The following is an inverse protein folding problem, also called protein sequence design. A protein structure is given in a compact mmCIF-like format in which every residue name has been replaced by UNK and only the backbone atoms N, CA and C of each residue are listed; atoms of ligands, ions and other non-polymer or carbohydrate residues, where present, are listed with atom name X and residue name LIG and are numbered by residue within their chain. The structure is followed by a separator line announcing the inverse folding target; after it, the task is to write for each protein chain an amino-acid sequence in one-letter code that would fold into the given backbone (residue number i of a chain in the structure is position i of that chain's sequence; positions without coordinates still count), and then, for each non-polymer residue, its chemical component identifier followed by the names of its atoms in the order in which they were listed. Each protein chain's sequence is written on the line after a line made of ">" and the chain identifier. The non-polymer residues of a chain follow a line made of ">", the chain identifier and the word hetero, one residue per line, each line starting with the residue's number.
data_IF_973077038596
#
_entry.id   IF_973077038596
#
_cell.length_a   1.000
_cell.length_b   1.000
_cell.length_c   1.000
_cell.angle_alpha   90.00
_cell.angle_beta   90.00
_cell.angle_gamma   90.00
#
_symmetry.space_group_name_H-M   'P 1'
#
loop_
_entity.id
_entity.type
_entity.pdbx_description
1 polymer ?
#
# COMPACT_ATOMS: atom_id res chain seq x y z
N UNK A 1 27.57 16.69 17.77
CA UNK A 1 27.86 17.81 16.89
C UNK A 1 26.81 17.70 15.95
N UNK A 2 26.51 19.11 16.08
CA UNK A 2 25.59 19.50 15.07
C UNK A 2 25.85 19.45 13.48
N UNK A 3 25.52 18.24 12.03
CA UNK A 3 25.55 18.82 11.05
C UNK A 3 25.35 19.66 10.24
N UNK A 4 25.23 20.94 10.93
CA UNK A 4 24.79 22.18 10.48
C UNK A 4 25.35 22.17 8.99
N UNK A 5 25.83 21.35 7.80
CA UNK A 5 26.40 21.83 6.83
C UNK A 5 24.96 20.72 6.28
N UNK A 6 24.07 19.61 6.71
CA UNK A 6 23.49 18.83 6.20
C UNK A 6 22.03 19.79 6.62
N UNK A 7 21.83 20.36 7.26
CA UNK A 7 19.95 20.90 7.31
C UNK A 7 20.64 22.12 6.30
N UNK A 8 21.20 22.78 6.26
CA UNK A 8 21.93 24.19 5.39
C UNK A 8 21.94 23.83 3.77
N UNK A 9 21.86 21.98 3.51
CA UNK A 9 22.01 21.72 2.40
C UNK A 9 20.41 21.25 1.82
N UNK A 10 19.89 21.32 2.94
CA UNK A 10 18.28 20.36 2.99
C UNK A 10 17.32 21.59 1.58
N UNK A 11 17.21 22.88 1.54
CA UNK A 11 16.55 23.51 0.11
C UNK A 11 17.05 23.12 -1.05
N UNK A 12 18.64 22.83 -0.84
CA UNK A 12 19.24 22.32 -2.04
C UNK A 12 18.93 20.85 -2.68
N UNK A 13 19.02 20.06 -1.56
CA UNK A 13 18.74 18.54 -1.80
C UNK A 13 16.90 18.58 -2.31
N UNK A 14 16.33 19.32 -1.47
CA UNK A 14 14.94 19.41 -2.01
C UNK A 14 14.53 19.68 -3.24
N UNK A 15 15.47 20.54 -3.75
CA UNK A 15 15.27 21.34 -4.88
C UNK A 15 15.91 20.02 -5.71
N UNK A 16 16.69 20.18 -6.11
CA UNK A 16 17.58 18.53 -6.63
C UNK A 16 16.57 17.07 -6.58
N UNK A 17 15.91 16.72 -5.81
CA UNK A 17 15.00 15.65 -5.92
C UNK A 17 13.84 16.47 -6.80
N UNK A 18 13.08 17.60 -6.36
CA UNK A 18 12.18 18.37 -7.12
C UNK A 18 12.46 18.24 -9.40
N UNK A 19 13.87 18.89 -9.25
CA UNK A 19 13.75 18.71 -10.34
C UNK A 19 14.21 17.29 -10.90
N UNK A 20 15.13 16.19 -10.46
CA UNK A 20 14.50 14.65 -10.95
C UNK A 20 13.04 14.30 -11.19
N UNK A 21 12.27 14.50 -10.45
CA UNK A 21 10.90 14.89 -10.60
C UNK A 21 10.60 15.26 -11.76
N UNK A 22 11.00 16.69 -12.62
CA UNK A 22 10.11 17.65 -13.29
C UNK A 22 9.60 18.63 -12.65
N UNK A 23 9.72 18.51 -11.05
CA UNK A 23 8.52 19.09 -10.52
C UNK A 23 9.30 20.22 -9.37
N UNK A 24 8.39 21.48 -9.61
CA UNK A 24 9.44 22.67 -8.68
C UNK A 24 9.04 22.87 -7.27
N UNK A 25 9.88 22.10 -6.95
CA UNK A 25 9.92 22.08 -4.86
C UNK A 25 10.80 23.62 -4.70
N UNK A 26 9.79 24.42 -4.06
CA UNK A 26 10.43 25.44 -2.68
C UNK A 26 10.56 25.11 -1.44
N UNK A 27 11.36 25.72 -0.68
CA UNK A 27 11.83 25.18 0.41
C UNK A 27 11.43 26.77 1.20
N UNK A 28 11.04 26.77 2.38
CA UNK A 28 10.31 28.39 3.00
C UNK A 28 9.04 27.81 3.76
N UNK A 29 8.86 29.38 4.59
CA UNK A 29 7.34 29.56 5.09
C UNK A 29 7.52 28.46 6.04
N UNK A 30 6.34 27.63 6.42
CA UNK A 30 5.89 27.52 8.10
C UNK A 30 4.68 26.33 7.33
N UNK A 31 4.47 25.87 6.57
CA UNK A 31 3.27 24.86 5.68
C UNK A 31 4.15 23.83 4.79
N UNK A 32 3.97 22.52 5.00
CA UNK A 32 3.67 21.71 3.72
C UNK A 32 2.78 21.64 2.70
N UNK A 33 3.09 21.89 1.36
CA UNK A 33 1.67 21.42 1.02
C UNK A 33 2.20 21.51 -0.86
N UNK A 34 1.12 21.50 -1.51
CA UNK A 34 1.16 21.18 -3.10
C UNK A 34 -0.14 22.19 -3.46
N UNK A 35 0.24 22.76 -4.21
CA UNK A 35 -0.89 23.16 -5.54
C UNK A 35 -1.12 22.63 -6.50
N UNK A 36 -0.54 21.56 -7.18
CA UNK A 36 -1.28 20.57 -8.23
C UNK A 36 0.22 20.67 -9.36
N UNK A 37 0.76 21.96 -9.26
CA UNK A 37 2.06 21.97 -10.04
C UNK A 37 3.37 21.86 -9.00
N UNK A 38 3.36 22.51 -7.69
CA UNK A 38 4.52 23.00 -7.20
C UNK A 38 4.63 22.14 -5.92
N UNK A 39 5.55 22.15 -5.11
CA UNK A 39 5.79 21.33 -3.64
C UNK A 39 6.34 22.58 -2.95
N UNK A 40 5.55 22.83 -2.14
CA UNK A 40 6.29 24.08 -0.44
C UNK A 40 6.48 23.02 0.81
N UNK A 41 7.58 22.98 0.69
CA UNK A 41 7.75 22.45 2.19
C UNK A 41 8.38 23.42 3.09
N UNK A 42 8.57 23.20 4.71
CA UNK A 42 9.06 24.59 5.48
C UNK A 42 10.53 24.32 5.66
N UNK A 43 10.92 25.55 5.96
CA UNK A 43 12.61 25.86 6.12
C UNK A 43 13.21 25.35 7.87
N UNK A 44 13.15 24.21 8.52
CA UNK A 44 13.38 24.23 9.67
C UNK A 44 14.88 23.98 10.16
N UNK A 45 14.78 24.49 11.00
CA UNK A 45 16.20 25.16 11.49
C UNK A 45 16.64 24.49 12.86
N UNK A 46 15.14 23.67 13.33
CA UNK A 46 14.69 23.11 14.56
C UNK A 46 16.37 21.36 14.65
N UNK A 47 16.00 21.03 16.09
CA UNK A 47 17.18 19.98 16.04
C UNK A 47 16.38 18.71 16.46
N UNK A 48 15.11 18.03 15.40
CA UNK A 48 14.13 16.96 15.32
C UNK A 48 15.03 16.35 14.22
N UNK A 49 15.47 15.22 14.46
CA UNK A 49 16.29 14.04 14.04
C UNK A 49 15.56 13.75 12.18
N UNK A 50 13.89 13.54 13.07
CA UNK A 50 13.01 12.62 12.05
C UNK A 50 12.59 13.56 10.45
N UNK A 51 12.92 15.14 11.26
CA UNK A 51 12.30 15.74 10.06
C UNK A 51 12.61 15.92 8.72
N UNK A 52 13.91 15.48 8.46
CA UNK A 52 14.01 15.42 6.71
C UNK A 52 13.51 14.24 6.38
N UNK A 53 13.59 13.01 7.10
CA UNK A 53 13.22 11.96 6.69
C UNK A 53 11.68 12.09 5.78
N UNK A 54 10.71 12.71 6.80
CA UNK A 54 9.34 12.75 6.87
C UNK A 54 9.12 13.98 5.49
N UNK A 55 10.05 14.86 6.02
CA UNK A 55 10.10 16.22 4.67
C UNK A 55 10.50 15.42 2.90
N UNK A 56 11.20 13.90 3.05
CA UNK A 56 11.19 13.26 1.96
C UNK A 56 10.02 12.94 1.82
N UNK A 57 9.64 11.62 2.56
CA UNK A 57 8.48 10.78 1.94
C UNK A 57 7.07 12.06 1.40
N UNK A 58 6.82 13.18 2.49
CA UNK A 58 6.05 14.10 1.87
C UNK A 58 6.16 14.96 0.61
N UNK A 59 7.58 14.78 0.03
CA UNK A 59 7.74 15.36 -1.45
C UNK A 59 7.69 14.55 -2.18
N UNK A 60 8.33 13.21 -1.63
CA UNK A 60 8.37 11.77 -2.95
C UNK A 60 6.38 11.25 -3.33
N UNK A 61 5.86 11.83 -1.86
CA UNK A 61 4.11 11.50 -1.96
C UNK A 61 3.15 12.19 -3.40
N UNK A 62 3.57 13.64 -2.28
CA UNK A 62 3.29 14.69 -3.47
C UNK A 62 3.69 14.83 -4.89
N UNK A 63 4.85 14.43 -5.29
CA UNK A 63 5.49 14.85 -6.14
C UNK A 63 4.61 13.12 -7.28
N UNK A 64 4.25 12.14 -6.39
CA UNK A 64 3.52 11.34 -7.09
C UNK A 64 2.25 11.67 -7.32
N UNK A 65 1.39 12.42 -6.47
CA UNK A 65 0.29 13.03 -7.26
C UNK A 65 0.13 13.82 -8.21
N UNK A 66 0.96 14.82 -8.30
CA UNK A 66 1.17 15.54 -9.48
C UNK A 66 1.37 15.05 -10.40
N UNK A 67 2.16 13.97 -10.63
CA UNK A 67 2.40 13.37 -11.44
C UNK A 67 1.29 12.09 -12.20
N UNK A 68 0.26 11.68 -11.42
CA UNK A 68 -0.42 10.42 -11.21
C UNK A 68 -1.86 10.75 -11.30
N UNK A 69 -2.27 11.78 -10.25
CA UNK A 69 -3.35 11.97 -10.15
C UNK A 69 -4.31 13.25 -10.75
N UNK A 70 -5.99 12.81 -10.54
CA UNK A 70 -6.52 14.17 -11.67
C UNK A 70 -6.76 14.39 -10.48
N UNK A 71 -6.75 15.49 -10.22
CA UNK A 71 -7.49 16.76 -9.33
C UNK A 71 -8.46 17.42 -9.88
N UNK A 72 -8.81 16.63 -10.86
CA UNK A 72 -10.63 17.34 -11.24
C UNK A 72 -11.58 16.15 -11.11
N UNK A 73 -11.28 14.98 -10.64
CA UNK A 73 -12.26 14.15 -10.15
C UNK A 73 -12.85 14.34 -9.26
N UNK A 74 -14.34 13.61 -8.70
CA UNK A 74 -15.00 14.24 -8.04
C UNK A 74 -15.75 13.05 -7.57
N UNK A 75 -15.57 12.99 -5.96
CA UNK A 75 -16.15 11.55 -5.45
C UNK A 75 -17.39 11.81 -4.96
N UNK A 76 -17.81 12.59 -4.65
CA UNK A 76 -19.58 12.76 -4.79
C UNK A 76 -19.64 13.16 -3.08
N UNK A 77 -20.35 13.37 -2.31
CA UNK A 77 -20.78 13.38 -0.76
C UNK A 77 -20.61 12.33 0.33
N UNK A 78 -20.03 11.17 0.32
CA UNK A 78 -19.62 9.87 0.51
C UNK A 78 -18.08 10.41 1.31
N UNK A 79 -17.98 10.29 2.46
CA UNK A 79 -16.69 10.29 3.02
C UNK A 79 -15.57 8.89 3.18
N UNK A 80 -16.79 8.38 3.43
CA UNK A 80 -15.94 6.33 2.95
C UNK A 80 -15.43 6.27 1.59
N UNK A 81 -16.17 6.51 0.42
CA UNK A 81 -15.99 6.53 -0.68
C UNK A 81 -14.70 6.92 -0.96
N UNK A 82 -14.68 8.96 -0.27
CA UNK A 82 -13.27 9.48 -0.83
C UNK A 82 -11.93 8.85 0.10
N UNK A 83 -12.39 8.39 1.10
CA UNK A 83 -11.06 7.89 2.04
C UNK A 83 -11.03 6.68 1.43
N UNK A 84 -11.59 5.73 0.85
CA UNK A 84 -11.01 4.50 0.53
C UNK A 84 -10.45 4.45 -0.65
N UNK A 85 -11.11 5.49 -1.66
CA UNK A 85 -10.62 5.55 -3.27
C UNK A 85 -9.25 6.30 -2.91
N UNK A 86 -8.78 7.70 -1.94
CA UNK A 86 -7.94 8.08 -1.39
C UNK A 86 -6.71 6.88 -1.20
N UNK A 87 -7.10 5.93 -0.66
CA UNK A 87 -5.71 5.21 0.26
C UNK A 87 -5.31 3.79 -0.93
N UNK A 88 -6.66 3.66 -1.91
CA UNK A 88 -5.83 3.43 -3.26
C UNK A 88 -5.15 3.59 -4.02
N UNK A 89 -5.50 4.82 -4.44
CA UNK A 89 -4.60 6.04 -4.86
C UNK A 89 -3.34 6.39 -4.60
N UNK A 90 -3.43 6.42 -3.24
CA UNK A 90 -1.91 6.55 -2.56
C UNK A 90 -1.13 5.47 -2.92
N UNK A 91 -1.52 4.49 -2.67
CA UNK A 91 -0.63 2.70 -3.13
C UNK A 91 -0.28 2.64 -4.28
N UNK A 92 -1.24 3.15 -5.12
CA UNK A 92 -1.03 3.50 -6.96
C UNK A 92 -0.08 4.24 -7.21
N UNK A 93 0.03 5.30 -6.66
CA UNK A 93 0.99 6.58 -7.37
C UNK A 93 2.22 6.30 -6.72
N UNK A 94 2.36 5.61 -5.48
CA UNK A 94 3.82 5.54 -4.62
C UNK A 94 4.54 3.92 -5.46
N UNK A 95 3.37 3.38 -6.06
CA UNK A 95 3.76 1.75 -6.99
C UNK A 95 4.71 2.48 -7.86
N UNK A 96 3.52 3.73 -8.58
CA UNK A 96 3.77 3.93 -9.72
C UNK A 96 5.48 5.07 -10.13
N UNK A 97 5.45 5.41 -8.78
CA UNK A 97 6.34 6.78 -8.89
C UNK A 97 7.87 6.09 -8.97
N UNK A 98 7.71 5.22 -7.93
CA UNK A 98 8.60 3.81 -7.48
C UNK A 98 9.27 3.14 -9.04
N UNK A 99 8.63 2.78 -9.84
CA UNK A 99 9.14 2.40 -11.25
C UNK A 99 10.34 3.33 -12.06
N UNK A 100 9.76 4.85 -12.03
CA UNK A 100 11.32 5.48 -12.16
C UNK A 100 11.86 5.79 -11.45
N UNK A 101 11.43 5.89 -9.93
CA UNK A 101 12.38 6.37 -8.68
C UNK A 101 12.45 5.44 -7.60
N UNK A 102 13.15 4.50 -7.97
CA UNK A 102 13.35 3.15 -6.86
C UNK A 102 13.76 3.88 -5.58
N UNK A 103 14.37 4.58 -5.20
CA UNK A 103 14.60 5.19 -4.25
C UNK A 103 13.49 5.72 -3.24
N UNK A 104 12.50 5.91 -3.88
CA UNK A 104 11.22 6.43 -3.08
C UNK A 104 10.70 5.82 -2.04
N UNK A 105 10.60 4.39 -3.12
CA UNK A 105 10.24 3.21 -1.84
C UNK A 105 11.04 3.23 -0.72
N UNK A 106 12.62 3.52 -0.54
CA UNK A 106 12.77 3.77 0.63
C UNK A 106 12.64 4.45 1.82
N UNK A 107 12.86 5.88 1.13
CA UNK A 107 12.12 7.36 1.54
C UNK A 107 10.47 7.02 2.44
N UNK A 108 9.57 6.55 1.49
CA UNK A 108 8.56 6.44 2.11
C UNK A 108 8.11 5.85 3.16
N UNK A 109 8.78 3.88 3.08
CA UNK A 109 8.97 3.26 3.87
C UNK A 109 9.54 4.03 5.08
N UNK A 110 10.56 4.12 5.41
CA UNK A 110 11.44 5.16 6.20
C UNK A 110 10.38 5.48 7.09
N UNK A 111 9.68 6.75 6.39
CA UNK A 111 8.37 7.63 7.10
C UNK A 111 7.56 6.61 8.12
N UNK A 112 6.85 5.21 7.43
CA UNK A 112 5.90 4.25 8.26
C UNK A 112 6.09 4.22 9.16
N UNK A 113 8.17 3.45 8.80
CA UNK A 113 8.55 2.38 9.95
C UNK A 113 8.48 3.51 11.36
N UNK A 114 9.09 4.75 11.25
CA UNK A 114 9.09 5.86 12.04
C UNK A 114 7.69 6.07 12.76
N UNK A 115 6.26 6.14 12.13
CA UNK A 115 5.14 6.15 12.41
C UNK A 115 4.85 5.42 13.47
N UNK A 116 5.06 4.06 13.15
CA UNK A 116 5.14 2.64 13.92
C UNK A 116 5.55 3.02 15.09
N UNK A 117 6.98 3.58 14.53
CA UNK A 117 7.76 3.45 16.18
C UNK A 117 7.07 4.34 17.16
N UNK A 118 6.93 5.45 16.62
CA UNK A 118 6.42 6.94 17.43
C UNK A 118 4.76 6.36 18.16
N UNK A 119 4.10 5.69 17.83
CA UNK A 119 2.79 4.86 17.76
C UNK A 119 1.81 5.86 17.22
N UNK A 120 1.97 6.78 16.11
CA UNK A 120 1.34 7.80 15.51
C UNK A 120 0.12 6.65 14.17
N UNK A 121 1.29 5.26 14.19
CA UNK A 121 0.16 4.26 13.29
C UNK A 121 -0.13 2.85 14.02
N UNK A 122 -1.44 3.08 14.21
CA UNK A 122 -1.49 1.76 15.49
C UNK A 122 -2.89 0.72 14.64
N UNK A 123 -3.47 -0.34 14.97
CA UNK A 123 -4.00 -1.23 14.57
C UNK A 123 -5.20 -0.48 15.15
N UNK A 124 -6.00 -0.65 13.79
CA UNK A 124 -7.94 -0.74 14.47
C UNK A 124 -8.32 -1.90 15.70
N UNK A 125 -8.78 -1.32 16.77
CA UNK A 125 -9.64 -1.87 17.12
C UNK A 125 -11.12 -2.42 16.80
N UNK A 126 -11.77 -3.14 17.65
CA UNK A 126 -13.39 -3.89 17.38
C UNK A 126 -14.27 -2.76 17.73
N UNK A 127 -13.77 -1.97 18.65
CA UNK A 127 -14.42 -1.01 19.50
C UNK A 127 -14.77 0.21 18.25
N UNK A 128 -13.53 -0.05 17.28
CA UNK A 128 -13.81 1.48 16.61
C UNK A 128 -14.84 1.37 15.19
N UNK A 129 -15.03 2.81 14.83
CA UNK A 129 -15.72 2.88 13.70
C UNK A 129 -15.72 1.98 12.71
N UNK A 130 -16.85 1.04 11.97
CA UNK A 130 -17.07 0.29 10.72
C UNK A 130 -16.08 1.27 9.77
N UNK A 131 -16.27 2.02 9.39
CA UNK A 131 -15.42 2.54 8.30
C UNK A 131 -14.12 2.68 8.83
N UNK A 132 -13.79 2.64 10.12
CA UNK A 132 -12.45 3.00 9.98
C UNK A 132 -11.76 1.76 9.71
N UNK A 133 -12.03 0.55 10.71
CA UNK A 133 -11.54 -0.31 10.25
C UNK A 133 -11.60 -1.10 9.03
N UNK A 134 -12.58 -0.71 7.69
CA UNK A 134 -12.76 -1.00 6.93
C UNK A 134 -11.43 -0.01 6.27
N UNK A 135 -11.26 0.63 5.94
CA UNK A 135 -10.45 2.25 5.67
C UNK A 135 -8.96 1.62 6.10
N UNK A 136 -8.80 1.47 7.53
CA UNK A 136 -7.36 1.11 8.35
C UNK A 136 -7.22 -0.33 7.66
N UNK A 137 -8.18 -1.13 7.35
CA UNK A 137 -7.07 -2.68 6.67
C UNK A 137 -7.03 -2.66 5.24
N UNK A 138 -7.67 -1.81 4.28
CA UNK A 138 -7.25 -1.56 3.29
C UNK A 138 -6.02 -0.14 2.86
N UNK A 139 -5.81 0.55 3.55
CA UNK A 139 -4.42 1.49 3.39
C UNK A 139 -3.37 0.41 4.47
N UNK A 140 -3.60 -0.51 5.07
CA UNK A 140 -2.24 -0.86 5.88
C UNK A 140 -1.77 -1.76 4.96
N UNK A 141 -3.14 -2.95 4.69
CA UNK A 141 -2.61 -4.11 3.90
C UNK A 141 -2.13 -3.76 2.32
N UNK A 142 -2.74 -2.64 1.59
CA UNK A 142 -1.91 -2.33 0.36
C UNK A 142 -0.47 -2.08 0.01
N UNK A 143 -0.34 -0.97 1.22
CA UNK A 143 1.27 -0.84 1.69
C UNK A 143 1.89 -1.68 1.66
N UNK A 144 1.33 -2.40 3.09
CA UNK A 144 2.07 -3.88 3.10
C UNK A 144 2.69 -4.86 2.27
N UNK A 145 1.62 -5.55 1.47
CA UNK A 145 1.39 -5.94 0.38
C UNK A 145 2.42 -5.24 -0.91
N UNK A 146 1.81 -4.13 -1.47
CA UNK A 146 2.11 -3.82 -2.58
C UNK A 146 3.80 -2.77 -2.68
N UNK A 147 3.61 -2.14 -1.66
CA UNK A 147 4.99 -1.39 -1.31
C UNK A 147 6.01 -2.33 -0.53
N UNK A 148 5.56 -2.98 -0.12
CA UNK A 148 6.90 -3.53 0.88
C UNK A 148 7.30 -3.40 1.49
N UNK A 149 5.90 -2.86 2.63
CA UNK A 149 6.23 -2.03 3.73
C UNK A 149 6.05 -3.42 4.92
N UNK A 150 6.58 -4.17 5.12
CA UNK A 150 6.79 -5.53 5.67
C UNK A 150 6.16 -4.97 7.41
N UNK A 151 6.86 -3.96 8.21
CA UNK A 151 6.66 -3.77 9.26
C UNK A 151 5.19 -3.14 9.78
N UNK A 152 4.53 -3.21 8.44
CA UNK A 152 2.66 -2.98 8.47
C UNK A 152 2.03 -4.26 8.88
N UNK A 153 2.64 -5.73 8.98
CA UNK A 153 2.54 -6.89 8.38
C UNK A 153 1.06 -7.14 10.13
N UNK A 154 2.14 -6.85 11.36
CA UNK A 154 1.21 -7.10 12.86
C UNK A 154 0.42 -6.27 12.85
N UNK A 155 0.52 -5.13 12.19
CA UNK A 155 -1.59 -4.14 12.11
C UNK A 155 -2.22 -4.51 11.59
N UNK A 156 -1.95 -4.95 10.05
CA UNK A 156 -3.03 -5.89 9.66
C UNK A 156 -3.39 -6.85 10.05
N UNK A 157 -2.99 -7.79 10.74
CA UNK A 157 -3.26 -9.17 11.33
C UNK A 157 -4.02 -8.60 12.27
N UNK A 158 -3.61 -7.95 13.27
CA UNK A 158 -4.38 -7.19 14.41
C UNK A 158 -6.20 -6.37 13.80
N UNK A 159 -5.68 -5.98 12.59
CA UNK A 159 -7.03 -5.21 12.03
C UNK A 159 -7.86 -5.85 11.72
N UNK A 160 -7.62 -6.91 10.74
CA UNK A 160 -8.18 -8.02 10.31
C UNK A 160 -9.36 -9.06 11.43
N UNK A 161 -8.65 -8.95 12.58
CA UNK A 161 -9.41 -9.92 13.25
C UNK A 161 -10.49 -8.52 13.83
N UNK A 162 -10.53 -7.25 14.42
CA UNK A 162 -11.21 -6.28 14.09
C UNK A 162 -12.17 -6.56 12.72
N UNK A 163 -11.94 -6.38 11.65
CA UNK A 163 -12.77 -6.89 10.30
C UNK A 163 -13.61 -8.14 10.76
N UNK A 164 -12.98 -8.97 10.94
CA UNK A 164 -13.75 -10.43 10.85
C UNK A 164 -14.55 -10.23 11.60
N UNK A 165 -14.98 -9.36 12.95
CA UNK A 165 -16.07 -9.35 13.67
C UNK A 165 -17.00 -8.20 13.56
N UNK A 166 -16.60 -7.43 12.83
CA UNK A 166 -17.71 -6.43 12.31
C UNK A 166 -18.52 -6.92 10.94
N UNK A 167 -17.92 -7.39 10.32
CA UNK A 167 -18.33 -7.61 8.37
C UNK A 167 -18.74 -9.20 8.39
N UNK A 168 -19.64 -9.39 7.38
CA UNK A 168 -19.80 -10.69 6.75
C UNK A 168 -18.20 -11.36 6.68
N UNK A 169 -18.16 -12.72 6.75
CA UNK A 169 -17.20 -13.75 6.43
C UNK A 169 -17.03 -13.44 4.67
N UNK A 170 -17.85 -13.59 3.86
CA UNK A 170 -18.04 -13.61 2.10
C UNK A 170 -17.58 -11.68 2.23
N UNK A 171 -17.68 -10.92 2.51
CA UNK A 171 -17.37 -9.62 2.56
C UNK A 171 -15.86 -9.14 2.55
N UNK A 172 -15.42 -10.07 4.02
CA UNK A 172 -13.63 -10.01 4.16
C UNK A 172 -13.02 -10.58 2.82
N UNK A 173 -13.28 -11.62 2.60
CA UNK A 173 -12.70 -12.77 1.40
C UNK A 173 -12.96 -11.96 0.07
N UNK A 174 -13.77 -11.53 -0.29
CA UNK A 174 -13.99 -10.83 -1.61
C UNK A 174 -13.70 -9.48 -1.92
N UNK A 175 -13.08 -9.12 -0.66
CA UNK A 175 -12.79 -7.30 -0.46
C UNK A 175 -11.08 -7.91 -0.32
N UNK A 176 -10.68 -8.81 -0.31
CA UNK A 176 -9.48 -9.44 -0.34
C UNK A 176 -8.74 -9.89 -1.76
N UNK A 177 -9.93 -10.35 -2.14
CA UNK A 177 -9.89 -10.47 -3.90
C UNK A 177 -10.02 -9.36 -4.50
N UNK A 178 -10.73 -8.35 -4.68
CA UNK A 178 -10.95 -7.25 -5.04
C UNK A 178 -9.45 -6.31 -4.96
N UNK A 179 -8.77 -6.25 -3.60
CA UNK A 179 -7.86 -5.29 -3.57
C UNK A 179 -6.70 -6.17 -4.08
N UNK A 180 -6.60 -7.30 -4.81
CA UNK A 180 -5.76 -7.94 -5.41
C UNK A 180 -5.46 -7.53 -6.99
N UNK A 181 -6.37 -6.76 -7.80
CA UNK A 181 -6.43 -6.03 -8.39
C UNK A 181 -5.09 -4.71 -8.76
N UNK A 182 -5.29 -4.55 -7.45
CA UNK A 182 -4.24 -2.68 -7.04
C UNK A 182 -3.05 -2.69 -7.80
N UNK A 183 -2.11 -3.91 -7.97
CA UNK A 183 -0.70 -3.54 -8.30
C UNK A 183 -0.86 -3.56 -9.91
N UNK A 184 -1.71 -4.43 -10.76
CA UNK A 184 -1.72 -4.17 -11.81
C UNK A 184 -2.88 -3.97 -12.76
N UNK A 185 -3.89 -3.92 -12.06
CA UNK A 185 -4.96 -3.81 -12.88
C UNK A 185 -5.55 -2.37 -13.01
N UNK A 186 -5.14 -1.24 -12.11
CA UNK A 186 -5.12 -0.11 -11.83
C UNK A 186 -4.36 1.03 -12.71
N UNK A 187 -5.00 1.51 -13.92
CA UNK A 187 -4.03 3.00 -14.40
C UNK A 187 -4.04 4.05 -14.17
N UNK A 188 -5.06 4.52 -13.78
CA UNK A 188 -5.68 5.71 -13.24
C UNK A 188 -6.43 6.37 -11.75
N UNK A 189 -6.33 7.40 -11.39
CA UNK A 189 -7.52 7.80 -10.21
C UNK A 189 -9.10 7.47 -10.33
N UNK A 190 -9.26 7.24 -12.01
CA UNK A 190 -10.86 7.06 -11.61
C UNK A 190 -10.86 5.33 -11.72
N UNK A 191 -9.80 4.46 -12.05
CA UNK A 191 -9.56 3.07 -12.23
C UNK A 191 -9.72 2.71 -10.21
N UNK A 192 -9.29 3.67 -9.20
CA UNK A 192 -9.15 3.71 -8.06
C UNK A 192 -10.95 3.71 -7.31
N UNK A 193 -11.59 4.57 -7.84
CA UNK A 193 -12.55 5.15 -7.69
C UNK A 193 -13.60 3.88 -8.39
N UNK A 194 -13.29 3.55 -8.94
CA UNK A 194 -14.07 2.22 -9.95
C UNK A 194 -13.82 1.18 -8.42
N UNK A 195 -12.73 0.92 -8.46
CA UNK A 195 -12.68 -0.44 -7.66
C UNK A 195 -13.15 -0.08 -6.27
N UNK A 196 -13.30 0.58 -5.84
CA UNK A 196 -13.85 1.36 -4.48
C UNK A 196 -15.22 1.22 -4.69
N UNK A 197 -16.08 1.82 -5.65
CA UNK A 197 -17.53 1.38 -6.02
C UNK A 197 -17.87 -0.07 -5.82
N UNK A 198 -17.05 -0.71 -6.48
CA UNK A 198 -17.04 -2.49 -6.91
C UNK A 198 -17.14 -3.22 -4.96
N UNK A 199 -15.80 -2.45 -4.49
CA UNK A 199 -16.07 -2.81 -3.15
C UNK A 199 -17.24 -2.47 -2.32
N UNK A 200 -17.87 -1.04 -2.22
CA UNK A 200 -18.73 -0.76 -1.15
C UNK A 200 -20.02 -1.91 -1.93
N UNK A 201 -20.18 -1.56 -3.04
CA UNK A 201 -21.51 -2.29 -3.56
C UNK A 201 -21.52 -3.90 -3.54
N UNK A 202 -20.07 -4.49 -3.35
CA UNK A 202 -19.93 -5.78 -2.85
C UNK A 202 -20.49 -6.08 -1.18
N UNK A 203 -19.93 -4.92 -0.32
CA UNK A 203 -20.06 -5.10 0.60
C UNK A 203 -21.58 -5.11 1.23
N UNK A 204 -21.78 -4.01 0.44
CA UNK A 204 -23.57 -3.86 0.49
C UNK A 204 -24.50 -5.38 0.38
N UNK A 205 -24.21 -6.14 -0.47
CA UNK A 205 -24.85 -7.25 -1.17
C UNK A 205 -24.02 -8.08 -0.14
N UNK A 206 -23.36 -8.47 0.64
CA UNK A 206 -23.02 -9.39 1.72
C UNK A 206 -23.60 -9.05 2.93
N UNK A 207 -23.49 -7.71 3.45
CA UNK A 207 -24.26 -7.11 4.86
C UNK A 207 -26.17 -8.04 4.32
N UNK A 208 -26.87 -7.73 2.74
CA UNK A 208 -27.80 -7.66 2.98
C UNK A 208 -28.50 -9.19 2.54
N UNK A 209 -27.07 -10.04 2.28
CA UNK A 209 -27.33 -11.77 2.03
C UNK A 209 -27.36 -12.31 3.69
N UNK A 210 -26.02 -11.44 4.42
CA UNK A 210 -26.61 -11.87 5.57
C UNK A 210 -27.91 -11.56 6.62
N UNK A 211 -28.56 -10.44 6.60
CA UNK A 211 -29.82 -10.13 6.93
C UNK A 211 -30.84 -11.41 6.82
N UNK A 212 -30.81 -11.86 5.30
CA UNK A 212 -31.75 -12.62 4.94
C UNK A 212 -31.63 -14.22 5.44
N UNK A 213 -29.86 -14.66 5.69
CA UNK A 213 -30.00 -15.50 5.82
C UNK A 213 -30.18 -15.71 7.67
N UNK A 214 -30.09 -14.69 8.47
CA UNK A 214 -30.84 -14.17 9.81
C UNK A 214 -32.08 -14.58 9.91
N UNK A 215 -32.26 -14.05 8.92
CA UNK A 215 -33.91 -14.04 8.57
C UNK A 215 -34.51 -15.65 8.54
N UNK A 216 -33.87 -16.19 8.11
CA UNK A 216 -34.40 -17.54 7.30
C UNK A 216 -33.82 -18.39 8.25
N UNK A 217 -33.04 -18.41 9.26
CA UNK A 217 -32.99 -19.44 10.30
C UNK A 217 -34.53 -19.21 11.50
N UNK A 218 -34.91 -20.61 11.39
CA UNK A 218 -36.42 -20.70 12.64
C UNK A 218 -35.76 -20.10 14.10
N UNK A 219 -36.97 -19.56 14.58
CA UNK A 219 -36.66 -19.49 15.99
C UNK A 219 -37.06 -21.05 16.16
N UNK A 220 -36.27 -21.89 16.30
CA UNK A 220 -36.56 -22.83 17.00
C UNK A 220 -36.21 -23.13 18.16
N UNK A 221 -37.10 -22.14 19.55
CA UNK A 221 -37.49 -22.08 20.82
C UNK A 221 -39.08 -21.39 20.61
N UNK A 222 -39.77 -22.27 20.48
CA UNK A 222 -40.98 -21.77 21.59
C UNK A 222 -42.28 -22.38 21.28
N UNK A 223 -42.86 -23.09 22.22
CA UNK A 223 -44.19 -24.10 22.56
C UNK A 223 -43.61 -25.51 21.90
N UNK A 224 -42.93 -26.32 22.73
CA UNK A 224 -43.62 -27.82 22.83
C UNK A 224 -44.32 -27.65 24.17
N UNK A 225 -46.01 -28.18 23.96
CA UNK A 225 -46.32 -28.34 25.76
C UNK A 225 -45.72 -29.51 26.13
N UNK A 226 -46.41 -29.92 27.67
CA UNK A 226 -45.52 -31.08 28.23
C UNK A 226 -46.31 -32.33 27.97
N UNK A 227 -45.52 -33.02 27.31
CA UNK A 227 -46.04 -34.29 27.92
C UNK A 227 -45.85 -35.15 29.00
N UNK A 228 -47.33 -35.81 29.36
CA UNK A 228 -47.13 -36.25 31.01
C UNK A 228 -46.63 -37.31 31.24
N UNK A 229 -45.90 -37.55 31.98
CA UNK A 229 -44.91 -38.59 33.18
C UNK A 229 -46.35 -39.79 32.85
N UNK A 230 -45.32 -40.86 32.35
CA UNK A 230 -45.62 -42.14 33.12
C UNK A 230 -44.00 -43.36 32.87
N UNK A 231 -43.69 -42.86 34.56
CA UNK A 231 -42.19 -43.90 34.64
C UNK A 231 -43.22 -45.71 34.84
N UNK A 232 -41.80 -46.55 34.45
CA UNK A 232 -41.48 -47.72 35.22
C UNK A 232 -40.74 -48.73 34.20
N UNK A 233 -39.92 -49.09 34.17
CA UNK A 233 -39.49 -50.77 34.26
C UNK A 233 -39.55 -51.81 33.05
N UNK A 234 -38.59 -52.78 32.67
CA UNK A 234 -37.34 -52.72 33.15
C UNK A 234 -36.54 -53.11 32.10
N UNK A 235 -35.37 -53.48 32.27
CA UNK A 235 -33.99 -53.92 31.32
C UNK A 235 -34.55 -55.46 31.61
N UNK A 236 -34.04 -56.77 30.42
CA UNK A 236 -33.57 -57.63 30.21
C UNK A 236 -32.66 -58.05 28.87
N UNK A 237 -31.61 -58.55 29.44
CA UNK A 237 -30.67 -59.03 27.84
C UNK A 237 -30.78 -59.92 27.22
N UNK A 238 -29.64 -60.15 26.22
CA UNK A 238 -29.27 -61.45 26.16
C UNK A 238 -29.57 -61.79 24.79
N UNK A 239 -28.29 -61.59 23.24
CA UNK A 239 -27.95 -62.59 23.08
C UNK A 239 -28.14 -63.63 21.74
N UNK A 240 -27.36 -63.77 20.58
CA UNK A 240 -27.07 -64.81 19.90
C UNK A 240 -27.52 -65.13 18.65
N UNK A 241 -27.41 -64.99 17.44
CA UNK A 241 -26.90 -65.75 16.53
C UNK A 241 -28.06 -67.00 15.90
N UNK A 242 -28.06 -66.87 14.80
CA UNK A 242 -27.54 -68.09 13.55
C UNK A 242 -28.01 -67.54 11.93
N UNK A 243 -26.79 -67.84 10.82
CA UNK A 243 -27.09 -68.02 9.66
C UNK A 243 -28.06 -68.71 9.48
N UNK A 244 -29.03 -68.88 8.02
CA UNK A 244 -28.45 -69.80 7.06
C UNK A 244 -29.18 -69.08 5.39
N UNK A 245 -28.09 -68.76 5.00
CA UNK A 245 -28.64 -69.00 3.13
C UNK A 245 -29.92 -68.95 2.49
N UNK A 246 -30.33 -68.37 1.25
CA UNK A 246 -30.90 -69.72 0.16
C UNK A 246 -30.32 -68.78 -1.23
N UNK A 247 -30.17 -69.08 -1.94
CA UNK A 247 -29.61 -68.82 -3.40
C UNK A 247 -31.25 -68.58 -4.17
N UNK A 248 -31.40 -67.44 -5.33
CA UNK A 248 -32.18 -67.89 -6.85
C UNK A 248 -31.46 -67.09 -7.74
N UNK A 249 -30.94 -67.89 -8.67
CA UNK A 249 -30.39 -67.18 -9.79
C UNK A 249 -31.51 -66.81 -11.00
N UNK A 250 -31.16 -66.41 -11.94
CA UNK A 250 -31.11 -66.32 -13.42
C UNK A 250 -32.53 -65.42 -14.27
N UNK A 251 -31.83 -64.80 -14.87
CA UNK A 251 -31.06 -64.49 -15.76
C UNK A 251 -31.41 -63.54 -16.92
N UNK A 252 -30.18 -62.70 -18.04
CA UNK A 252 -31.01 -62.51 -19.58
C UNK A 252 -29.64 -62.26 -19.94
N UNK A 253 -28.77 -62.28 -20.66
CA UNK A 253 -27.50 -61.53 -21.18
C UNK A 253 -27.91 -60.37 -22.74
N UNK A 254 -26.79 -59.53 -22.79
CA UNK A 254 -26.45 -59.58 -23.82
C UNK A 254 -25.31 -58.47 -24.00
N UNK A 255 -24.03 -58.53 -24.01
CA UNK A 255 -22.88 -59.08 -24.83
C UNK A 255 -22.45 -58.34 -25.71
N UNK A 256 -21.09 -58.01 -25.75
CA UNK A 256 -19.38 -58.07 -26.67
C UNK A 256 -19.28 -56.54 -26.61
N UNK A 257 -17.98 -56.89 -25.45
CA UNK A 257 -16.77 -57.09 -26.18
C UNK A 257 -15.71 -56.24 -26.65
N UNK A 258 -14.67 -55.75 -26.32
CA UNK A 258 -13.52 -54.90 -27.32
C UNK A 258 -12.70 -55.94 -28.16
N UNK A 259 -11.59 -55.81 -28.28
CA UNK A 259 -10.13 -55.43 -27.96
C UNK A 259 -9.24 -54.48 -28.66
N UNK A 260 -8.20 -53.96 -27.42
CA UNK A 260 -7.46 -53.37 -27.74
C UNK A 260 -6.49 -53.85 -28.83
N UNK A 261 -4.89 -52.82 -29.78
CA UNK A 261 -4.42 -53.13 -29.91
C UNK A 261 -3.39 -52.32 -30.29
N UNK A 262 -2.49 -51.27 -29.64
CA UNK A 262 -0.59 -51.15 -30.34
C UNK A 262 -0.41 -50.62 -31.62
N UNK A 263 0.82 -49.77 -30.93
CA UNK A 263 2.09 -49.89 -31.83
C UNK A 263 1.88 -48.50 -33.10
N UNK A 264 3.06 -47.83 -32.99
CA UNK A 264 4.28 -47.81 -33.25
C UNK A 264 4.84 -46.53 -33.34
N UNK A 265 6.19 -46.90 -33.27
CA UNK A 265 7.43 -45.38 -32.97
C UNK A 265 7.54 -44.80 -34.45
N UNK A 266 8.04 -43.90 -34.21
CA UNK A 266 9.92 -43.48 -34.51
C UNK A 266 9.98 -41.71 -35.04
N UNK A 267 10.82 -40.75 -34.43
CA UNK A 267 12.29 -40.48 -34.38
C UNK A 267 12.75 -39.72 -35.52
N UNK A 268 13.60 -38.97 -35.07
CA UNK A 268 14.53 -38.34 -35.24
C UNK A 268 15.50 -37.37 -34.33
N UNK A 269 16.86 -37.90 -34.17
CA UNK A 269 18.06 -36.91 -33.42
C UNK A 269 18.92 -36.44 -34.41
N UNK A 270 19.51 -35.28 -34.48
CA UNK A 270 20.97 -35.40 -33.63
C UNK A 270 21.52 -33.70 -33.55
N UNK A 271 22.77 -33.50 -32.52
CA UNK A 271 23.69 -34.00 -31.75
C UNK A 271 24.16 -32.52 -32.05
N UNK A 272 25.58 -32.82 -30.51
CA UNK A 272 26.83 -32.52 -30.51
C UNK A 272 27.10 -31.55 -29.15
N UNK A 273 27.96 -32.46 -28.54
CA UNK A 273 28.76 -32.27 -27.57
C UNK A 273 29.00 -30.47 -27.26
N UNK A 274 30.02 -30.23 -25.89
CA UNK A 274 31.20 -30.38 -25.39
C UNK A 274 31.52 -30.47 -24.24
N UNK A 275 32.41 -31.19 -23.78
CA UNK A 275 32.85 -31.70 -22.10
C UNK A 275 33.71 -30.41 -21.46
N UNK A 276 33.60 -30.52 -19.62
CA UNK A 276 34.48 -30.74 -19.27
C UNK A 276 34.23 -29.70 -17.59
N UNK A 277 34.14 -30.98 -16.12
CA UNK A 277 35.36 -30.84 -15.27
C UNK A 277 35.17 -29.97 -13.90
N UNK A 278 34.40 -31.45 -13.00
CA UNK A 278 35.25 -31.12 -11.92
C UNK A 278 35.20 -29.82 -10.78
N UNK A 279 34.16 -29.95 -9.45
CA UNK A 279 34.66 -30.18 -8.55
C UNK A 279 34.19 -30.69 -7.54
N UNK A 280 34.00 -31.89 -6.73
CA UNK A 280 33.54 -32.65 -6.13
C UNK A 280 33.95 -32.29 -4.31
N UNK A 281 32.86 -31.62 -3.71
CA UNK A 281 33.04 -31.94 -2.35
C UNK A 281 32.09 -32.85 -1.37
N UNK A 282 32.38 -33.84 -1.29
CA UNK A 282 31.72 -35.31 -0.67
C UNK A 282 30.36 -34.26 0.28
N UNK A 283 29.49 -34.74 0.69
CA UNK A 283 28.59 -36.77 0.60
C UNK A 283 28.66 -36.53 2.51
N UNK A 284 28.02 -36.51 3.15
CA UNK A 284 27.89 -37.60 4.10
C UNK A 284 25.64 -37.53 4.15
N UNK A 285 25.69 -38.78 3.68
CA UNK A 285 24.38 -39.40 3.67
C UNK A 285 23.84 -39.89 5.10
N UNK A 286 22.53 -39.41 5.37
CA UNK A 286 21.29 -40.58 6.26
C UNK A 286 20.34 -39.97 5.91
N UNK A 287 19.67 -40.70 5.62
CA UNK A 287 18.17 -41.28 5.11
C UNK A 287 17.43 -41.90 5.56
N UNK A 288 16.02 -42.49 5.78
CA UNK A 288 15.04 -41.85 6.83
C UNK A 288 14.18 -42.56 7.82
N UNK A 289 13.65 -41.70 7.95
CA UNK A 289 11.98 -42.47 9.17
C UNK A 289 11.05 -41.88 8.77
N UNK A 290 10.13 -41.83 7.83
CA UNK A 290 8.46 -41.91 8.37
C UNK A 290 7.65 -41.06 9.29
N UNK A 291 6.59 -40.58 8.71
CA UNK A 291 5.29 -40.04 9.63
C UNK A 291 5.31 -38.81 9.46
N UNK A 292 4.08 -38.61 9.01
CA UNK A 292 3.32 -37.80 9.37
C UNK A 292 2.83 -35.89 8.24
N UNK A 293 2.14 -36.37 7.37
CA UNK A 293 1.85 -35.15 6.41
C UNK A 293 0.89 -34.18 7.58
N UNK A 294 1.13 -33.36 7.90
CA UNK A 294 -0.01 -32.36 8.48
C UNK A 294 -0.04 -31.28 7.51
N UNK A 295 -1.53 -31.49 6.75
CA UNK A 295 -2.07 -30.43 6.59
C UNK A 295 -2.65 -29.36 7.43
N UNK A 296 -2.59 -28.30 7.55
CA UNK A 296 -3.39 -27.17 8.25
C UNK A 296 -4.45 -27.32 8.41
N UNK A 297 -5.11 -28.29 9.48
CA UNK A 297 -6.30 -28.08 9.64
C UNK A 297 -6.78 -26.55 9.52
N UNK A 298 -7.62 -26.65 8.91
CA UNK A 298 -8.73 -25.46 8.69
C UNK A 298 -9.37 -25.49 10.22
N UNK A 299 -8.99 -24.27 10.83
CA UNK A 299 -9.61 -23.97 12.56
C UNK A 299 -10.93 -23.71 11.93
N UNK A 300 -12.44 -24.29 13.06
CA UNK A 300 -13.30 -23.51 12.27
C UNK A 300 -13.33 -22.32 12.47
N UNK A 301 -13.48 -21.77 12.04
CA UNK A 301 -13.76 -20.26 12.14
C UNK A 301 -15.40 -19.85 12.79
N UNK A 302 -15.56 -19.94 14.04
CA UNK A 302 -16.94 -19.89 14.33
C UNK A 302 -17.66 -18.79 13.38
N UNK A 303 -18.38 -19.34 13.05
CA UNK A 303 -19.60 -18.21 12.10
C UNK A 303 -20.10 -16.78 13.41
N UNK A 304 -18.95 -15.90 12.98
CA UNK A 304 -19.65 -14.55 13.82
C UNK A 304 -20.69 -13.87 13.11
N UNK A 305 -21.77 -14.66 13.12
CA UNK A 305 -23.16 -14.28 13.14
C UNK A 305 -23.65 -12.60 13.56
N UNK A 306 -23.77 -11.98 12.63
CA UNK A 306 -24.24 -10.09 13.25
C UNK A 306 -24.98 -9.77 13.32
N UNK A 307 -25.34 -9.74 14.81
CA UNK A 307 -26.64 -9.74 15.38
C UNK A 307 -27.63 -9.00 14.20
N UNK A 308 -26.57 -7.11 13.68
CA UNK A 308 -27.96 -6.18 13.59
C UNK A 308 -26.63 -5.52 12.07
N UNK A 309 -26.40 -6.76 11.03
CA UNK A 309 -25.90 -6.65 10.05
C UNK A 309 -26.60 -4.72 9.18
N UNK A 310 -27.50 -4.51 9.35
CA UNK A 310 -28.44 -3.29 8.59
C UNK A 310 -27.63 -2.49 9.37
N UNK A 311 -27.50 -2.20 10.77
CA UNK A 311 -27.36 -1.27 11.81
C UNK A 311 -25.90 -0.65 11.38
N UNK A 312 -24.87 -1.94 11.19
CA UNK A 312 -23.63 -1.88 11.21
C UNK A 312 -23.48 -0.82 9.65
N UNK A 313 -24.23 -1.48 8.66
CA UNK A 313 -24.17 -1.20 7.39
C UNK A 313 -24.54 0.36 7.21
N UNK A 314 -25.22 0.83 7.87
CA UNK A 314 -26.25 1.95 7.87
C UNK A 314 -25.23 3.12 8.50
N UNK A 315 -24.46 2.67 9.69
CA UNK A 315 -23.43 3.39 10.62
C UNK A 315 -21.98 3.40 9.63
N UNK A 316 -21.86 2.18 9.14
CA UNK A 316 -20.87 2.14 7.74
C UNK A 316 -20.63 3.24 6.28
N UNK A 317 -22.02 3.41 5.82
CA UNK A 317 -22.72 4.30 4.39
C UNK A 317 -22.79 5.52 5.23
N UNK A 318 -22.97 5.90 6.72
CA UNK A 318 -22.92 7.29 7.00
C UNK A 318 -22.27 8.01 7.47
N UNK A 319 -20.85 7.40 7.38
CA UNK A 319 -19.63 8.01 8.29
C UNK A 319 -19.30 9.57 7.30
N UNK A 320 -18.95 10.29 9.07
CA UNK A 320 -18.43 11.69 8.75
C UNK A 320 -16.59 11.15 8.63
N UNK A 321 -16.55 12.80 8.50
CA UNK A 321 -15.12 12.94 8.94
C UNK A 321 -14.14 12.49 10.06
N UNK A 322 -14.84 12.80 11.10
CA UNK A 322 -14.95 12.47 12.68
C UNK A 322 -14.61 10.81 12.80
N UNK A 323 -15.17 9.93 11.71
CA UNK A 323 -15.41 8.46 11.85
C UNK A 323 -14.19 7.63 11.53
N UNK A 324 -13.57 7.92 10.72
CA UNK A 324 -12.13 7.96 9.89
C UNK A 324 -11.37 8.61 10.16
N UNK A 325 -9.96 7.96 10.45
CA UNK A 325 -8.52 8.76 10.59
C UNK A 325 -8.55 9.54 9.85
N UNK A 326 -7.56 10.61 9.98
CA UNK A 326 -6.63 11.59 8.99
C UNK A 326 -6.10 10.67 8.22
N UNK A 327 -6.29 11.52 6.67
CA UNK A 327 -5.10 11.25 5.55
C UNK A 327 -3.81 10.78 6.51
N UNK A 328 -2.95 10.04 5.77
CA UNK A 328 -1.37 9.73 6.34
C UNK A 328 -0.64 11.06 6.28
N UNK A 329 -0.36 11.48 5.06
CA UNK A 329 0.26 12.15 4.64
C UNK A 329 0.14 13.45 4.97
N UNK A 330 -1.14 13.87 5.41
CA UNK A 330 -2.28 14.89 5.50
C UNK A 330 -1.66 15.27 6.64
N UNK A 331 -1.93 14.11 8.04
CA UNK A 331 -1.14 13.89 8.75
C UNK A 331 0.21 14.79 9.54
N UNK A 332 0.86 13.97 7.82
CA UNK A 332 2.42 13.90 8.32
C UNK A 332 2.79 16.15 8.28
N UNK A 333 2.04 16.43 6.70
CA UNK A 333 2.38 17.92 6.77
C UNK A 333 1.83 18.67 7.48
N UNK A 334 0.85 18.05 8.53
CA UNK A 334 0.40 19.09 9.66
C UNK A 334 1.76 19.16 10.61
N UNK A 335 2.35 17.65 10.68
CA UNK A 335 3.49 17.49 11.90
C UNK A 335 4.84 18.56 11.27
N UNK A 336 4.70 18.80 10.05
CA UNK A 336 5.93 19.61 9.16
C UNK A 336 5.60 20.87 9.67
N UNK A 337 4.12 21.70 10.37
CA UNK A 337 4.30 22.73 10.48
C UNK A 337 4.77 23.15 11.55
N UNK A 338 5.42 24.79 11.00
CA UNK A 338 6.37 25.26 11.86
C UNK A 338 5.47 26.54 12.74
N UNK A 339 5.67 26.71 14.05
CA UNK A 339 5.61 27.91 14.48
C UNK A 339 6.46 28.70 13.86
N UNK A 340 5.83 29.91 13.81
CA UNK A 340 6.53 31.23 13.19
C UNK A 340 7.60 31.85 13.45
N UNK A 341 7.70 31.53 15.38
CA UNK A 341 9.38 31.76 15.35
C UNK A 341 10.33 30.50 15.30
N UNK A 342 9.96 29.42 14.52
CA UNK A 342 10.82 28.88 14.19
C UNK A 342 11.11 28.55 12.70
N UNK A 343 10.32 29.65 12.10
CA UNK A 343 10.38 29.37 10.73
C UNK A 343 11.49 30.02 10.30
N UNK A 344 12.67 29.50 9.56
CA UNK A 344 13.73 29.84 8.48
C UNK A 344 13.72 31.25 7.91
N UNK A 345 14.64 32.27 8.05
CA UNK A 345 14.73 33.39 6.79
C UNK A 345 15.02 32.97 5.96
N UNK A 346 15.68 31.55 5.87
CA UNK A 346 16.84 30.98 4.49
C UNK A 346 15.57 30.54 3.37
N UNK A 347 15.86 31.45 2.90
CA UNK A 347 15.33 31.02 1.42
C UNK A 347 16.37 31.05 0.52
N UNK A 348 16.07 29.65 -0.70
CA UNK A 348 16.48 29.63 -1.80
C UNK A 348 17.60 28.21 -1.94
N UNK A 349 17.09 27.01 -2.78
CA UNK A 349 16.80 27.88 -4.26
C UNK A 349 15.61 27.10 -4.79
N UNK A 350 15.09 27.19 -5.81
CA UNK A 350 13.92 27.04 -6.45
C UNK A 350 14.02 26.15 -7.87
N UNK A 351 13.58 25.03 -8.35
CA UNK A 351 13.93 24.52 -9.08
C UNK A 351 12.77 23.62 -9.33
N UNK A 352 12.39 23.52 -10.90
CA UNK A 352 12.61 23.37 -12.33
C UNK A 352 12.12 24.33 -13.17
N UNK A 353 13.55 25.10 -13.88
CA UNK A 353 12.75 25.60 -15.58
C UNK A 353 13.41 24.60 -16.64
N UNK A 354 12.48 24.66 -17.52
CA UNK A 354 12.56 23.90 -19.29
C UNK A 354 13.58 25.23 -20.29
N UNK A 355 13.22 24.62 -21.54
CA UNK A 355 14.38 24.35 -22.22
C UNK A 355 14.75 26.01 -22.59
N UNK A 356 16.55 25.99 -23.20
CA UNK A 356 17.06 26.80 -22.97
C UNK A 356 16.87 27.45 -24.62
N UNK A 357 16.88 28.45 -25.36
CA UNK A 357 17.77 29.12 -26.70
C UNK A 357 19.01 29.21 -26.60
N UNK A 358 19.83 28.36 -26.75
CA UNK A 358 21.41 28.35 -27.13
C UNK A 358 21.86 29.11 -28.23
N UNK A 359 21.34 29.97 -29.18
CA UNK A 359 21.65 30.66 -29.74
C UNK A 359 21.59 31.96 -28.70
N UNK A 360 20.55 32.41 -28.53
CA UNK A 360 19.63 33.86 -27.13
C UNK A 360 21.19 33.72 -26.16
N UNK A 361 21.25 32.62 -25.47
CA UNK A 361 22.21 32.17 -24.72
C UNK A 361 24.10 32.70 -24.64
N UNK A 362 24.37 32.13 -26.10
CA UNK A 362 25.46 32.07 -26.50
C UNK A 362 25.88 33.29 -26.89
N UNK A 363 24.69 34.49 -27.13
CA UNK A 363 25.09 35.74 -27.59
C UNK A 363 24.84 36.32 -26.61
N UNK A 364 23.98 36.48 -25.36
CA UNK A 364 24.35 37.18 -24.47
C UNK A 364 25.73 37.46 -23.92
N UNK A 365 26.11 35.74 -23.41
CA UNK A 365 27.57 35.26 -22.62
C UNK A 365 28.20 36.21 -23.39
N UNK A 366 28.93 35.88 -24.61
CA UNK A 366 29.54 36.85 -25.61
C UNK A 366 29.39 38.15 -25.14
N UNK A 367 28.16 39.26 -25.08
CA UNK A 367 27.95 40.34 -24.61
C UNK A 367 28.87 40.72 -23.58
N UNK A 368 28.02 39.89 -22.33
CA UNK A 368 28.53 39.99 -21.06
C UNK A 368 29.73 39.96 -20.83
N UNK A 369 30.47 38.87 -21.80
CA UNK A 369 32.04 38.51 -21.76
C UNK A 369 32.88 39.85 -22.25
N UNK A 370 32.43 40.35 -23.80
CA UNK A 370 32.93 41.68 -24.10
C UNK A 370 32.67 42.89 -23.05
N UNK A 371 31.70 43.31 -22.40
CA UNK A 371 31.76 44.35 -21.45
C UNK A 371 32.23 44.29 -20.13
N UNK A 372 32.58 43.05 -19.89
CA UNK A 372 32.81 42.57 -18.74
C UNK A 372 34.68 43.30 -19.20
N UNK A 373 35.52 42.90 -20.09
CA UNK A 373 36.64 42.98 -20.49
C UNK A 373 36.80 44.21 -20.50
N UNK A 374 35.98 45.28 -21.18
CA UNK A 374 36.41 46.47 -21.35
C UNK A 374 36.26 47.32 -19.67
N UNK A 375 35.39 46.54 -18.99
CA UNK A 375 35.76 47.14 -17.51
C UNK A 375 36.40 46.90 -17.15
N UNK A 376 37.17 45.55 -16.84
CA UNK A 376 38.81 45.19 -16.67
C UNK A 376 39.73 45.97 -17.06
N UNK A 377 39.67 46.19 -17.96
CA UNK A 377 41.19 46.87 -19.01
C UNK A 377 40.66 48.60 -18.31
N UNK A 378 39.70 49.26 -18.32
CA UNK A 378 38.90 50.56 -17.65
C UNK A 378 39.80 50.25 -16.00
N UNK A 379 39.45 49.26 -15.65
CA UNK A 379 40.07 49.37 -14.04
C UNK A 379 41.34 48.70 -13.74
N UNK A 380 41.86 48.40 -14.73
CA UNK A 380 43.54 48.10 -14.77
C UNK A 380 44.06 49.44 -15.38
N UNK A 381 43.87 49.98 -16.23
CA UNK A 381 44.51 50.92 -16.70
C UNK A 381 44.02 52.46 -15.72
N UNK A 382 43.33 51.85 -14.86
CA UNK A 382 42.93 53.16 -14.00
C UNK A 382 43.66 52.80 -12.48
N UNK A 383 44.22 51.39 -12.18
CA UNK A 383 44.97 51.00 -11.32
C UNK A 383 46.39 51.83 -11.84
N UNK A 384 46.74 51.03 -12.77
CA UNK A 384 47.99 51.17 -13.52
C UNK A 384 48.42 52.93 -13.30
N UNK A 385 47.42 53.93 -13.82
CA UNK A 385 47.70 55.18 -13.29
C UNK A 385 47.66 56.08 -12.18
N UNK A 386 46.85 55.17 -11.14
CA UNK A 386 47.01 55.52 -9.79
C UNK A 386 48.15 54.91 -9.72
N UNK A 387 48.75 53.98 -9.42
CA UNK A 387 50.18 53.29 -8.76
C UNK A 387 51.76 53.99 -9.91
N UNK A 388 51.36 54.80 -10.60
CA UNK A 388 51.87 55.82 -11.98
C UNK A 388 52.23 56.98 -10.88
N UNK A 389 51.11 57.48 -10.71
CA UNK A 389 50.87 58.98 -10.05
C UNK A 389 51.91 58.56 -8.49
N UNK A 390 51.37 57.83 -7.81
CA UNK A 390 52.31 57.33 -6.57
C UNK A 390 53.77 57.00 -6.32
N UNK A 391 53.96 57.17 -7.86
CA UNK A 391 55.50 56.68 -7.86
C UNK A 391 56.09 57.82 -8.26
N UNK A 392 55.18 58.55 -8.45
CA UNK A 392 55.78 60.07 -9.32
C UNK A 392 55.96 61.31 -8.01
N UNK A 393 55.28 60.85 -6.99
CA UNK A 393 54.95 61.31 -5.78
C UNK A 393 55.49 60.58 -3.99
N UNK A 394 56.25 59.99 -4.80
CA UNK A 394 57.39 59.15 -3.45
C UNK A 394 58.63 59.58 -4.17
#
# INVERSE_FOLDING_TARGET
>A
MKNRTLHNAFPIVAAAIGNRFGIKVSVGGDQAYTDGKSIQLPAYEGDDPDYQDVAWGVLAHEAAHIRYSDFSLRYGNSVLRRRLSGAIEDVRIEHELAKDFPGTRLTIRTVIEKMIVKGDFVASSIDDHPANILYSFVLKSLRARVLGQTALLPLVEQTEVALKAKYPKGAVTRLKGLLSEVPEGLQSEFDCLQLTDRILTMIEQEFEQQRQRNQAQPAADEDTPPEPDDTDQAAVSADLDDSNGSESEDDMEHDQRLPADNDDEQSSESGGNDDSNLENIDDDSATPADGGSSEPQDENEEHTEIDDPMGVLQTLLSAGDGDIEEDLFESLKSALSLAAENVSELLMPSGYEPPWDDRAGAFLLRKVQSESGKIRAALQGLVQSQTLDRSQHA
#
